data_IF_997927660373
#
_entry.id   IF_997927660373
#
_cell.length_a   1.000
_cell.length_b   1.000
_cell.length_c   1.000
_cell.angle_alpha   90.00
_cell.angle_beta   90.00
_cell.angle_gamma   90.00
#
_symmetry.space_group_name_H-M   'P 1'
#
loop_
_entity.id
_entity.type
_entity.pdbx_description
1 polymer ?
#
# COMPACT_ATOMS: atom_id res chain seq x y z
N UNK A 1 73.32 83.15 -34.72
CA UNK A 1 71.75 83.74 -33.96
C UNK A 1 70.72 83.40 -34.70
N UNK A 2 70.18 82.47 -34.30
CA UNK A 2 70.00 81.24 -33.10
C UNK A 2 71.13 80.25 -33.29
N UNK A 3 71.52 78.43 -33.92
CA UNK A 3 69.81 78.00 -33.95
C UNK A 3 70.67 76.55 -34.27
N UNK A 4 70.32 75.45 -34.27
CA UNK A 4 68.85 75.09 -33.22
C UNK A 4 68.50 73.36 -33.31
N UNK A 5 68.66 72.91 -32.12
CA UNK A 5 68.79 71.53 -31.78
C UNK A 5 67.67 70.68 -31.68
N UNK A 6 67.58 69.67 -32.40
CA UNK A 6 66.40 68.67 -32.32
C UNK A 6 67.27 67.00 -32.52
N UNK A 7 66.65 66.53 -30.74
CA UNK A 7 66.87 64.85 -30.86
C UNK A 7 66.40 64.40 -30.64
N UNK A 8 66.03 63.25 -31.69
CA UNK A 8 64.64 62.39 -31.47
C UNK A 8 64.84 61.51 -30.09
N UNK A 9 63.94 61.79 -29.08
CA UNK A 9 64.16 61.11 -27.96
C UNK A 9 63.48 59.57 -28.75
N UNK A 10 64.11 58.77 -28.59
CA UNK A 10 63.24 57.29 -28.89
C UNK A 10 62.68 56.87 -27.43
N UNK A 11 60.57 56.88 -27.83
CA UNK A 11 60.36 56.47 -27.27
C UNK A 11 60.27 54.49 -26.99
N UNK A 12 61.18 54.44 -25.68
CA UNK A 12 61.44 52.92 -25.45
C UNK A 12 59.43 52.30 -24.81
N UNK A 13 58.53 51.58 -25.56
CA UNK A 13 57.32 51.67 -25.62
C UNK A 13 57.90 50.03 -24.37
N UNK A 14 56.93 50.69 -23.88
CA UNK A 14 57.08 49.62 -21.94
C UNK A 14 56.90 48.59 -22.74
N UNK A 15 56.13 47.80 -23.40
CA UNK A 15 56.42 46.43 -24.15
C UNK A 15 57.68 45.94 -24.19
N UNK A 16 58.67 47.05 -24.56
CA UNK A 16 60.00 46.42 -24.48
C UNK A 16 60.66 46.83 -23.31
N UNK A 17 60.02 47.39 -22.32
CA UNK A 17 60.66 47.25 -20.92
C UNK A 17 59.90 46.11 -19.83
N UNK A 18 59.11 45.30 -20.77
CA UNK A 18 58.71 44.70 -19.85
C UNK A 18 58.87 43.12 -20.61
N UNK A 19 59.11 42.93 -22.27
CA UNK A 19 59.89 41.87 -22.68
C UNK A 19 60.91 41.78 -22.50
N UNK A 20 62.32 43.03 -21.86
CA UNK A 20 63.44 42.89 -21.14
C UNK A 20 63.66 41.55 -20.22
N UNK A 21 62.55 42.02 -19.14
CA UNK A 21 62.81 41.19 -17.58
C UNK A 21 61.35 39.70 -17.83
N UNK A 22 60.58 39.49 -18.87
CA UNK A 22 60.43 38.18 -18.88
C UNK A 22 61.63 37.47 -19.92
N UNK A 23 62.42 37.59 -18.72
CA UNK A 23 63.05 35.63 -18.87
C UNK A 23 62.97 34.48 -19.05
N UNK A 24 63.13 33.73 -19.69
CA UNK A 24 62.81 32.14 -19.35
C UNK A 24 63.10 31.52 -18.15
N UNK A 25 63.68 31.74 -17.44
CA UNK A 25 63.56 31.59 -16.04
C UNK A 25 62.73 32.21 -15.35
N UNK A 26 62.13 33.59 -15.46
CA UNK A 26 60.86 34.35 -14.85
C UNK A 26 59.73 33.67 -15.33
N UNK A 27 59.66 33.13 -16.52
CA UNK A 27 58.14 32.24 -16.91
C UNK A 27 58.29 30.81 -16.06
N UNK A 28 59.61 30.34 -16.51
CA UNK A 28 59.34 28.71 -15.84
C UNK A 28 59.14 29.04 -14.30
N UNK A 29 59.53 29.67 -13.43
CA UNK A 29 59.86 29.87 -12.08
C UNK A 29 58.08 29.92 -11.68
N UNK A 30 57.29 30.78 -12.55
CA UNK A 30 55.86 31.53 -12.20
C UNK A 30 55.20 30.39 -12.66
N UNK A 31 55.70 29.51 -13.49
CA UNK A 31 54.59 28.10 -14.04
C UNK A 31 55.29 27.47 -13.01
N UNK A 32 56.30 26.92 -12.47
CA UNK A 32 56.38 26.06 -12.03
C UNK A 32 55.81 26.40 -10.56
N UNK A 33 55.49 27.57 -10.25
CA UNK A 33 54.95 28.08 -8.87
C UNK A 33 53.47 28.14 -8.46
N UNK A 34 52.91 28.11 -9.81
CA UNK A 34 50.84 27.67 -10.25
C UNK A 34 51.31 26.56 -10.16
N UNK A 35 52.06 25.43 -10.74
CA UNK A 35 51.37 24.08 -10.56
C UNK A 35 51.80 23.22 -9.37
N UNK A 36 53.01 24.44 -8.75
CA UNK A 36 53.11 23.34 -7.30
C UNK A 36 52.56 23.76 -6.45
N UNK A 37 51.37 24.59 -6.36
CA UNK A 37 50.67 25.36 -5.41
C UNK A 37 48.83 24.45 -5.85
N UNK A 38 48.64 24.70 -6.90
CA UNK A 38 47.63 24.51 -8.04
C UNK A 38 47.21 22.35 -7.97
N UNK A 39 48.65 21.89 -8.33
CA UNK A 39 48.39 20.07 -8.30
C UNK A 39 47.06 19.78 -7.27
N UNK A 40 47.23 20.33 -6.29
CA UNK A 40 46.06 19.50 -5.43
C UNK A 40 44.81 19.50 -5.59
N UNK A 41 44.95 21.09 -6.04
CA UNK A 41 43.55 21.61 -6.57
C UNK A 41 42.38 20.61 -7.25
N UNK A 42 43.21 20.01 -8.39
CA UNK A 42 43.00 19.51 -9.57
C UNK A 42 42.57 17.95 -9.68
N UNK A 43 42.88 17.31 -8.62
CA UNK A 43 42.82 16.14 -7.84
C UNK A 43 41.88 15.56 -6.98
N UNK A 44 41.59 16.97 -6.19
CA UNK A 44 40.29 17.13 -5.67
C UNK A 44 39.30 16.89 -6.28
N UNK A 45 39.18 17.22 -7.39
CA UNK A 45 37.79 17.73 -8.34
C UNK A 45 37.46 15.94 -9.03
N UNK A 46 38.16 15.00 -9.10
CA UNK A 46 38.34 14.49 -9.55
C UNK A 46 37.92 13.14 -8.68
N UNK A 47 38.06 12.97 -7.73
CA UNK A 47 37.85 12.03 -6.57
C UNK A 47 36.59 11.50 -6.80
N UNK A 48 36.49 10.40 -7.01
CA UNK A 48 34.92 9.60 -7.41
C UNK A 48 34.73 8.30 -6.59
N UNK A 49 33.65 8.06 -6.10
CA UNK A 49 33.73 6.88 -5.31
C UNK A 49 34.14 5.18 -6.24
N UNK A 50 34.91 5.42 -6.97
CA UNK A 50 35.54 4.05 -7.46
C UNK A 50 37.03 4.50 -6.90
N UNK A 51 38.13 5.93 -6.76
CA UNK A 51 38.96 5.84 -6.45
C UNK A 51 39.46 6.08 -4.67
N UNK A 52 38.32 5.88 -3.62
CA UNK A 52 38.07 5.36 -2.36
C UNK A 52 38.20 3.93 -2.21
N UNK A 53 39.37 3.18 -1.06
CA UNK A 53 39.36 1.88 -0.59
C UNK A 53 38.00 1.63 0.26
N UNK A 54 37.73 0.45 -0.59
CA UNK A 54 36.24 -0.29 0.44
C UNK A 54 36.66 -0.36 1.62
N UNK A 55 35.18 -0.41 2.14
CA UNK A 55 35.67 0.51 3.82
C UNK A 55 36.41 1.43 4.45
N UNK A 56 36.53 2.40 3.29
CA UNK A 56 37.53 3.63 4.11
C UNK A 56 36.57 4.38 4.92
N UNK A 57 35.49 4.71 4.32
CA UNK A 57 34.18 5.51 5.03
C UNK A 57 33.80 5.08 5.81
N UNK A 58 33.85 6.00 6.91
CA UNK A 58 32.84 5.62 8.40
C UNK A 58 32.01 6.77 8.59
N UNK A 59 31.13 6.54 9.98
CA UNK A 59 29.81 7.74 10.04
C UNK A 59 30.14 9.22 10.13
N UNK A 60 31.94 9.44 10.21
CA UNK A 60 32.47 10.89 10.32
C UNK A 60 32.46 11.47 9.25
N UNK A 61 32.20 10.49 7.99
CA UNK A 61 32.36 10.90 6.63
C UNK A 61 31.10 11.12 6.08
N UNK A 62 29.63 11.26 6.52
CA UNK A 62 28.51 11.50 5.97
C UNK A 62 27.78 12.68 7.10
N UNK A 63 26.61 13.63 6.49
CA UNK A 63 26.45 14.07 7.24
C UNK A 63 25.14 13.49 7.80
N UNK A 64 24.57 14.00 8.98
CA UNK A 64 23.36 13.54 9.33
C UNK A 64 22.15 13.34 8.11
N UNK A 65 21.37 12.18 7.75
CA UNK A 65 20.69 12.29 7.14
C UNK A 65 20.51 12.22 5.51
N UNK A 66 22.13 12.68 4.72
CA UNK A 66 22.81 12.92 3.20
C UNK A 66 22.84 11.74 3.10
N UNK A 67 22.36 10.47 3.29
CA UNK A 67 22.44 8.99 2.66
C UNK A 67 20.50 9.05 2.25
N UNK A 68 20.23 9.39 0.98
CA UNK A 68 18.66 9.62 0.35
C UNK A 68 19.06 7.65 -0.05
N UNK A 69 17.46 7.48 -0.18
CA UNK A 69 17.00 6.12 -1.35
C UNK A 69 17.98 6.22 -2.42
N UNK A 70 18.01 7.33 -3.32
CA UNK A 70 18.84 7.03 -4.27
C UNK A 70 20.56 7.39 -4.05
N UNK A 71 21.02 6.88 -3.20
CA UNK A 71 22.58 6.85 -2.89
C UNK A 71 22.50 5.15 -2.46
N UNK A 72 21.36 4.17 -2.22
CA UNK A 72 21.00 3.29 -1.93
C UNK A 72 20.87 1.90 -2.70
N UNK A 73 20.75 1.09 -2.49
CA UNK A 73 20.56 -0.27 -3.45
C UNK A 73 19.00 -0.77 -2.60
N UNK A 74 17.85 -0.51 -2.27
CA UNK A 74 16.87 -1.27 -1.09
C UNK A 74 16.27 -2.75 -1.24
N UNK A 75 16.09 -2.93 -2.43
CA UNK A 75 16.51 -4.61 -2.58
C UNK A 75 17.38 -5.41 -2.63
N UNK A 76 18.57 -5.21 -1.61
CA UNK A 76 19.63 -5.50 -1.12
C UNK A 76 19.56 -5.57 0.78
N UNK A 77 18.67 -4.57 1.00
CA UNK A 77 18.69 -4.71 2.63
C UNK A 77 17.15 -5.54 3.13
N UNK A 78 17.68 -6.05 4.45
CA UNK A 78 16.56 -7.10 4.62
C UNK A 78 15.61 -6.10 6.16
N UNK A 79 14.65 -7.23 6.64
CA UNK A 79 14.21 -6.39 7.58
C UNK A 79 14.37 -6.05 8.61
N UNK A 80 15.18 -4.41 9.28
CA UNK A 80 15.80 -4.40 10.36
C UNK A 80 15.27 -4.54 11.57
N UNK A 81 16.06 -5.33 12.36
CA UNK A 81 15.71 -6.47 13.67
C UNK A 81 14.96 -5.96 14.81
N UNK A 82 15.49 -5.03 14.98
CA UNK A 82 15.18 -3.80 16.01
C UNK A 82 13.62 -3.25 15.95
N UNK A 83 13.26 -3.07 14.45
CA UNK A 83 12.34 -2.19 14.39
C UNK A 83 10.68 -2.91 14.56
N UNK A 84 10.20 -2.41 15.61
CA UNK A 84 8.86 -3.04 16.15
C UNK A 84 7.79 -3.56 15.06
N UNK A 85 7.85 -2.42 14.24
CA UNK A 85 6.78 -2.54 13.14
C UNK A 85 6.90 -2.65 11.40
N UNK A 86 8.54 -3.09 11.45
CA UNK A 86 8.97 -3.67 10.29
C UNK A 86 8.64 -5.05 9.53
N UNK A 87 7.16 -4.93 9.64
CA UNK A 87 6.41 -6.39 9.20
C UNK A 87 5.17 -6.22 10.33
N UNK A 88 4.98 -4.98 10.09
CA UNK A 88 3.27 -4.93 11.06
C UNK A 88 2.87 -4.04 10.96
N UNK A 89 1.77 -3.17 11.46
CA UNK A 89 1.03 -2.35 11.51
C UNK A 89 0.09 -2.15 12.86
N UNK A 90 0.54 -1.14 13.23
CA UNK A 90 0.25 -0.97 14.72
C UNK A 90 0.51 -2.38 15.94
N UNK A 91 1.51 -2.81 15.31
CA UNK A 91 1.69 -4.19 16.55
C UNK A 91 0.79 -5.46 15.59
N UNK A 92 -0.12 -5.35 14.79
CA UNK A 92 -0.64 -5.88 13.91
C UNK A 92 -0.21 -7.02 13.11
N UNK A 93 -0.27 -8.44 12.90
CA UNK A 93 0.13 -8.62 11.34
C UNK A 93 -0.72 -8.99 10.28
N UNK A 94 0.11 -9.15 8.91
CA UNK A 94 -0.57 -9.52 8.08
C UNK A 94 -1.65 -10.16 7.82
N UNK A 95 -1.66 -10.78 9.00
CA UNK A 95 -2.50 -12.41 9.04
C UNK A 95 -4.19 -11.37 9.70
N UNK A 96 -3.56 -10.89 10.93
CA UNK A 96 -4.82 -10.42 11.20
C UNK A 96 -5.39 -9.06 10.66
N UNK A 97 -5.15 -8.64 9.49
CA UNK A 97 -6.09 -7.69 8.34
C UNK A 97 -6.30 -8.56 7.17
N UNK A 98 -6.32 -9.81 7.43
CA UNK A 98 -7.51 -10.74 6.05
C UNK A 98 -8.51 -10.88 6.79
N UNK A 99 -9.30 -10.76 5.83
CA UNK A 99 -10.74 -10.83 6.19
C UNK A 99 -11.01 -12.61 6.22
N UNK A 100 -11.56 -13.12 7.36
CA UNK A 100 -11.56 -14.31 8.03
C UNK A 100 -13.00 -14.32 8.40
N UNK A 101 -13.24 -15.92 7.67
CA UNK A 101 -14.66 -16.26 8.12
C UNK A 101 -15.02 -17.58 9.09
N UNK A 102 -15.94 -17.89 9.96
CA UNK A 102 -16.32 -19.03 10.98
C UNK A 102 -15.82 -20.45 9.69
N UNK A 103 -15.66 -21.35 10.53
CA UNK A 103 -15.86 -22.82 9.87
C UNK A 103 -16.85 -23.13 9.34
N UNK A 104 -17.70 -23.20 8.57
CA UNK A 104 -18.77 -23.75 7.16
C UNK A 104 -19.05 -22.52 6.55
N UNK A 105 -18.50 -21.37 7.08
CA UNK A 105 -18.85 -20.29 6.09
C UNK A 105 -17.66 -19.65 4.97
N UNK A 106 -18.66 -19.40 4.10
CA UNK A 106 -17.74 -18.54 2.82
C UNK A 106 -17.64 -17.04 2.60
N UNK A 107 -16.75 -16.38 2.58
CA UNK A 107 -16.97 -14.53 2.24
C UNK A 107 -17.48 -14.37 0.80
N UNK A 108 -18.56 -13.65 1.20
CA UNK A 108 -19.66 -13.19 0.21
C UNK A 108 -20.55 -11.86 0.55
N UNK A 109 -20.41 -10.80 -0.25
CA UNK A 109 -21.07 -9.74 -0.19
C UNK A 109 -20.80 -9.05 1.41
N UNK A 110 -19.76 -9.24 1.49
CA UNK A 110 -19.04 -8.73 3.00
C UNK A 110 -19.54 -9.04 4.16
N UNK A 111 -20.23 -10.57 3.83
CA UNK A 111 -20.32 -10.79 4.98
C UNK A 111 -19.77 -12.68 4.88
N UNK A 112 -19.43 -13.19 5.97
CA UNK A 112 -19.57 -14.41 5.50
C UNK A 112 -21.01 -15.46 6.21
N UNK A 113 -21.17 -16.83 4.53
CA UNK A 113 -22.33 -17.17 5.00
C UNK A 113 -22.08 -18.52 4.80
N UNK A 114 -22.89 -19.07 5.41
CA UNK A 114 -23.16 -20.39 5.84
C UNK A 114 -23.04 -21.53 4.36
N UNK A 115 -22.20 -22.30 3.75
CA UNK A 115 -22.35 -23.27 2.89
C UNK A 115 -22.97 -23.82 2.33
N UNK A 116 -24.16 -24.56 3.90
CA UNK A 116 -25.46 -25.79 3.42
C UNK A 116 -25.75 -25.21 3.62
N UNK A 117 -27.03 -25.04 3.01
CA UNK A 117 -28.83 -24.70 3.53
C UNK A 117 -29.03 -25.79 4.71
N UNK A 118 -29.68 -25.34 5.55
CA UNK A 118 -30.65 -25.76 6.77
C UNK A 118 -31.62 -26.36 6.75
N UNK A 119 -32.15 -27.74 7.65
CA UNK A 119 -33.26 -28.27 7.15
C UNK A 119 -34.57 -27.02 7.38
N UNK A 120 -35.87 -26.99 6.74
CA UNK A 120 -36.62 -26.25 6.47
C UNK A 120 -37.47 -25.82 7.66
N UNK A 121 -37.07 -24.84 8.09
CA UNK A 121 -38.38 -24.29 9.54
C UNK A 121 -39.77 -22.94 9.13
N UNK A 122 -40.10 -22.54 9.84
CA UNK A 122 -40.54 -21.51 10.10
C UNK A 122 -40.08 -20.39 10.34
N UNK A 123 -40.37 -19.01 9.57
CA UNK A 123 -39.66 -18.08 9.39
C UNK A 123 -38.94 -17.22 10.75
N UNK A 124 -39.96 -16.87 12.21
CA UNK A 124 -39.56 -16.58 13.61
C UNK A 124 -38.63 -17.60 13.71
N UNK A 125 -38.91 -18.97 13.66
CA UNK A 125 -37.85 -20.04 14.07
C UNK A 125 -36.57 -19.90 13.35
N UNK A 126 -36.38 -19.48 11.94
CA UNK A 126 -35.58 -19.46 11.65
C UNK A 126 -34.43 -18.06 11.80
N UNK A 127 -35.29 -16.97 12.06
CA UNK A 127 -34.48 -16.19 12.92
C UNK A 127 -33.73 -16.32 13.81
N UNK A 128 -34.45 -17.14 15.02
CA UNK A 128 -34.18 -17.69 16.80
C UNK A 128 -32.92 -18.53 16.41
N UNK A 129 -33.12 -19.12 15.40
CA UNK A 129 -31.78 -20.76 15.43
C UNK A 129 -30.75 -19.92 14.93
N UNK A 130 -30.90 -18.48 14.03
CA UNK A 130 -29.23 -17.90 13.36
C UNK A 130 -28.78 -16.87 14.82
N UNK A 131 -29.99 -16.41 15.32
CA UNK A 131 -29.73 -15.28 16.45
C UNK A 131 -28.85 -15.98 17.51
N UNK A 132 -29.27 -17.52 17.79
CA UNK A 132 -28.84 -18.29 18.94
C UNK A 132 -27.21 -18.73 18.61
N UNK A 133 -26.55 -18.91 17.03
CA UNK A 133 -25.62 -19.30 17.15
C UNK A 133 -23.93 -18.44 16.97
N UNK A 134 -23.46 -18.74 18.35
CA UNK A 134 -22.32 -17.97 18.73
C UNK A 134 -22.99 -16.77 19.47
N UNK A 135 -23.75 -16.39 19.69
CA UNK A 135 -24.28 -15.91 21.07
C UNK A 135 -23.80 -15.22 21.92
N UNK A 136 -23.26 -16.29 22.25
CA UNK A 136 -22.56 -16.28 23.73
C UNK A 136 -20.82 -15.39 23.81
N UNK A 137 -20.35 -15.80 22.53
CA UNK A 137 -19.03 -15.15 22.72
C UNK A 137 -19.02 -14.17 20.77
N UNK A 138 -20.20 -13.57 20.24
CA UNK A 138 -20.44 -12.06 19.50
C UNK A 138 -21.72 -12.42 19.23
N UNK A 139 -22.51 -11.51 18.44
CA UNK A 139 -23.66 -10.66 17.96
C UNK A 139 -24.54 -11.41 17.52
N UNK A 140 -24.34 -13.09 17.25
CA UNK A 140 -24.86 -13.97 16.71
C UNK A 140 -24.65 -14.33 15.66
N UNK A 141 -25.64 -14.81 14.90
CA UNK A 141 -25.57 -14.82 13.35
C UNK A 141 -27.20 -14.48 12.80
N UNK A 142 -27.60 -13.96 11.63
CA UNK A 142 -28.48 -13.65 11.07
C UNK A 142 -28.99 -14.09 10.17
N UNK A 143 -30.33 -14.49 9.21
CA UNK A 143 -30.61 -14.65 8.18
C UNK A 143 -29.68 -13.37 6.55
N UNK A 144 -29.07 -14.03 5.35
CA UNK A 144 -28.69 -13.36 4.68
C UNK A 144 -29.87 -12.18 4.27
N UNK A 145 -29.45 -11.12 3.44
CA UNK A 145 -30.75 -10.66 2.50
C UNK A 145 -30.91 -11.35 1.26
N UNK A 146 -31.84 -10.51 0.98
CA UNK A 146 -31.92 -10.86 -0.70
C UNK A 146 -30.31 -11.11 -1.52
N UNK A 147 -29.83 -9.78 -1.83
CA UNK A 147 -28.34 -9.75 -2.39
C UNK A 147 -27.09 -10.53 -1.78
N UNK A 148 -27.21 -11.11 -0.28
CA UNK A 148 -26.00 -11.93 -0.16
C UNK A 148 -26.54 -13.10 -0.60
N UNK A 149 -28.15 -13.68 -0.27
CA UNK A 149 -28.23 -15.00 -1.01
C UNK A 149 -27.95 -15.18 -2.44
N UNK A 150 -28.58 -13.85 -3.01
CA UNK A 150 -28.36 -14.14 -4.54
C UNK A 150 -26.86 -14.14 -5.03
N UNK A 151 -25.95 -13.04 -4.53
CA UNK A 151 -24.32 -12.85 -4.55
C UNK A 151 -24.07 -14.46 -4.34
N UNK A 152 -24.36 -15.37 -3.41
CA UNK A 152 -24.12 -16.55 -2.43
C UNK A 152 -24.12 -17.76 -3.75
N UNK A 153 -25.31 -18.00 -4.04
CA UNK A 153 -25.91 -18.85 -5.23
C UNK A 153 -25.31 -18.86 -6.62
N UNK A 154 -24.27 -17.72 -6.60
CA UNK A 154 -22.80 -17.66 -7.57
C UNK A 154 -22.15 -18.24 -7.87
N UNK A 155 -22.36 -19.13 -6.33
CA UNK A 155 -20.53 -19.88 -5.84
C UNK A 155 -20.94 -21.31 -5.98
N UNK A 156 -19.70 -21.83 -7.01
CA UNK A 156 -20.41 -23.39 -6.94
C UNK A 156 -20.40 -24.32 -6.26
N UNK A 157 -19.84 -23.83 -4.38
CA UNK A 157 -20.21 -24.50 -3.67
C UNK A 157 -21.34 -24.46 -2.76
N UNK A 158 -22.00 -23.73 -2.78
CA UNK A 158 -23.53 -23.19 -2.56
C UNK A 158 -24.52 -23.80 -3.74
N UNK A 159 -25.02 -24.27 -2.88
CA UNK A 159 -26.67 -25.10 -3.57
C UNK A 159 -27.92 -24.74 -2.94
N UNK A 160 -28.85 -24.14 -3.43
CA UNK A 160 -30.37 -23.46 -3.10
C UNK A 160 -30.89 -24.41 -2.27
N UNK A 161 -31.56 -24.57 -0.70
CA UNK A 161 -32.37 -25.20 -0.09
C UNK A 161 -33.48 -25.95 -0.82
N UNK A 162 -33.78 -27.24 -0.35
CA UNK A 162 -35.24 -27.73 -0.92
C UNK A 162 -36.38 -26.91 -0.53
N UNK A 163 -37.22 -27.19 -1.41
CA UNK A 163 -38.00 -25.87 -1.32
C UNK A 163 -38.32 -24.07 -1.57
N UNK A 164 -36.75 -24.21 -1.28
CA UNK A 164 -36.30 -22.37 -1.59
C UNK A 164 -35.77 -22.27 -0.16
N UNK A 165 -35.10 -20.66 -0.19
CA UNK A 165 -34.68 -20.44 1.07
C UNK A 165 -34.66 -18.75 1.42
N UNK A 166 -35.26 -18.89 2.68
CA UNK A 166 -35.13 -17.34 3.72
C UNK A 166 -34.13 -16.60 2.85
N UNK A 167 -35.12 -15.45 2.99
CA UNK A 167 -34.13 -13.89 3.38
C UNK A 167 -34.45 -13.73 4.83
N UNK A 168 -33.76 -12.52 4.67
CA UNK A 168 -34.36 -11.29 5.96
C UNK A 168 -35.13 -10.32 5.32
N UNK A 169 -35.75 -10.22 3.98
CA UNK A 169 -36.63 -9.46 3.94
C UNK A 169 -38.09 -9.86 4.41
N UNK A 170 -39.01 -8.89 4.70
CA UNK A 170 -40.50 -9.43 5.05
C UNK A 170 -41.01 -8.04 4.58
N UNK A 171 -42.40 -8.20 4.11
CA UNK A 171 -43.39 -7.53 3.66
C UNK A 171 -44.89 -7.50 4.10
N UNK A 172 -45.38 -6.51 4.10
CA UNK A 172 -46.52 -6.30 5.35
C UNK A 172 -47.67 -7.34 4.26
N UNK A 173 -48.22 -8.36 4.74
CA UNK A 173 -49.28 -9.37 3.84
C UNK A 173 -50.71 -8.38 3.05
N UNK A 174 -50.30 -8.79 2.10
CA UNK A 174 -51.47 -8.11 0.98
C UNK A 174 -52.93 -9.25 1.15
N UNK A 175 -53.15 -10.07 1.60
CA UNK A 175 -54.14 -11.35 1.92
C UNK A 175 -54.50 -10.97 3.74
N UNK A 176 -53.63 -10.66 4.15
CA UNK A 176 -54.28 -10.83 5.86
C UNK A 176 -53.26 -9.66 6.53
N UNK A 177 -54.53 -8.62 6.90
CA UNK A 177 -54.24 -7.16 7.78
C UNK A 177 -53.25 -7.36 8.78
N UNK A 178 -52.24 -6.76 9.20
CA UNK A 178 -51.84 -7.31 10.35
C UNK A 178 -50.60 -8.93 10.61
N UNK A 179 -50.50 -9.22 9.48
CA UNK A 179 -49.39 -10.10 9.27
C UNK A 179 -48.46 -9.88 8.84
N UNK A 180 -47.09 -10.67 8.14
CA UNK A 180 -45.96 -10.30 6.89
C UNK A 180 -45.90 -11.42 6.14
N UNK A 181 -45.67 -11.06 4.86
CA UNK A 181 -45.13 -12.29 4.09
C UNK A 181 -43.30 -12.22 3.59
N UNK A 182 -43.21 -13.46 3.44
CA UNK A 182 -41.46 -13.06 4.16
C UNK A 182 -40.94 -13.75 2.34
N UNK A 183 -39.45 -12.72 2.61
CA UNK A 183 -39.12 -13.22 1.05
C UNK A 183 -38.41 -14.45 1.04
N UNK A 184 -38.61 -15.59 0.31
CA UNK A 184 -37.33 -16.47 0.36
C UNK A 184 -37.27 -16.42 -1.70
N UNK A 185 -35.65 -17.37 -1.80
CA UNK A 185 -35.83 -17.63 -3.02
C UNK A 185 -35.65 -19.04 -3.37
N UNK A 186 -36.47 -18.51 -4.77
CA UNK A 186 -36.73 -20.04 -5.42
C UNK A 186 -35.98 -20.38 -6.97
N UNK A 187 -35.08 -20.12 -6.88
CA UNK A 187 -33.82 -20.72 -7.90
C UNK A 187 -32.74 -20.09 -7.61
N UNK A 188 -31.63 -20.74 -8.24
CA UNK A 188 -29.79 -19.94 -7.70
C UNK A 188 -30.03 -18.45 -9.62
N UNK A 189 -30.82 -18.53 -9.91
CA UNK A 189 -30.96 -17.23 -10.88
C UNK A 189 -31.85 -16.36 -10.28
N UNK A 190 -31.77 -16.38 -8.81
CA UNK A 190 -32.42 -15.58 -7.79
C UNK A 190 -34.02 -15.02 -8.51
N UNK A 191 -34.86 -15.72 -8.76
CA UNK A 191 -36.24 -15.33 -8.39
C UNK A 191 -36.95 -15.36 -7.24
N UNK A 192 -37.83 -15.03 -6.88
CA UNK A 192 -38.07 -14.99 -5.41
C UNK A 192 -39.91 -15.32 -5.36
N UNK A 193 -39.72 -15.52 -4.44
CA UNK A 193 -41.74 -15.70 -3.98
C UNK A 193 -41.78 -15.35 -1.92
N UNK A 194 -43.03 -14.91 -2.06
CA UNK A 194 -43.75 -14.19 -0.91
C UNK A 194 -44.38 -15.80 0.01
N UNK A 195 -44.49 -15.89 1.26
CA UNK A 195 -44.82 -16.91 1.88
C UNK A 195 -45.20 -15.79 3.32
N UNK A 196 -46.71 -16.51 3.60
CA UNK A 196 -47.24 -15.70 4.90
C UNK A 196 -46.52 -16.15 6.32
N UNK A 197 -45.93 -15.25 6.84
CA UNK A 197 -45.27 -16.06 8.31
C UNK A 197 -46.62 -16.43 9.13
N UNK A 198 -46.75 -17.97 9.31
CA UNK A 198 -48.15 -18.38 9.97
C UNK A 198 -48.02 -19.73 10.40
N UNK A 199 -46.33 -20.30 10.22
CA UNK A 199 -46.06 -21.81 10.16
C UNK A 199 -46.12 -22.81 9.32
N UNK A 200 -47.26 -22.49 8.21
CA UNK A 200 -47.56 -23.26 7.67
C UNK A 200 -47.01 -23.54 6.41
N UNK A 201 -45.92 -23.38 6.16
CA UNK A 201 -45.37 -22.95 4.71
C UNK A 201 -43.58 -23.20 5.69
N UNK A 202 -42.84 -23.83 5.90
CA UNK A 202 -40.90 -24.14 6.15
C UNK A 202 -40.64 -23.74 5.00
N UNK A 203 -39.55 -23.16 4.96
CA UNK A 203 -38.50 -23.32 4.34
C UNK A 203 -37.12 -23.32 4.86
N UNK A 204 -36.41 -23.73 3.52
CA UNK A 204 -34.36 -23.95 4.21
C UNK A 204 -34.25 -22.77 4.19
N UNK A 205 -32.95 -22.59 4.81
CA UNK A 205 -32.42 -20.94 5.12
C UNK A 205 -30.66 -21.30 5.43
N UNK A 206 -29.63 -20.09 6.20
CA UNK A 206 -28.53 -20.42 5.84
C UNK A 206 -28.51 -19.32 6.71
N UNK A 207 -27.38 -19.12 7.75
CA UNK A 207 -26.97 -18.00 8.59
C UNK A 207 -25.75 -17.42 7.95
N UNK A 208 -25.80 -16.26 8.03
CA UNK A 208 -24.86 -15.79 7.94
C UNK A 208 -24.64 -14.53 8.82
N UNK A 209 -23.00 -14.01 9.07
CA UNK A 209 -22.31 -13.20 10.43
C UNK A 209 -21.17 -12.86 9.64
N UNK A 210 -20.88 -11.61 10.26
CA UNK A 210 -19.93 -10.61 9.85
C UNK A 210 -18.44 -11.20 9.87
N UNK A 211 -17.62 -10.78 8.80
CA UNK A 211 -16.61 -11.37 8.46
C UNK A 211 -15.12 -10.30 10.12
N UNK A 212 -14.25 -11.44 10.12
CA UNK A 212 -13.40 -11.24 11.38
C UNK A 212 -12.05 -10.71 10.86
N UNK A 213 -11.19 -9.99 12.05
CA UNK A 213 -9.48 -9.97 11.83
C UNK A 213 -8.83 -9.99 12.75
#
# INVERSE_FOLDING_TARGET
>A
MPDGLDIPTKETSMIDRIRRHITYANVTATLALFVALGGTAFAATKLTGRDLKGHSLTARNYHRDSVTGAAVKEKTLGVVPKAREAARLDGLTAERLLVSCPEGTLPVADTCIETVARAPQYFSAALHECASIESQTGPGRRLPTYDELAAALTHEQIVLGAGGEFTSQVYPSSSKPGLVEDLYVTSVTANVALVLDNAEFPKSFRCVTDPRN
#
